data_IF_746124039745
#
_entry.id   IF_746124039745
#
_cell.length_a   1.000
_cell.length_b   1.000
_cell.length_c   1.000
_cell.angle_alpha   90.00
_cell.angle_beta   90.00
_cell.angle_gamma   90.00
#
_symmetry.space_group_name_H-M   'P 1'
#
loop_
_entity.id
_entity.type
_entity.pdbx_description
1 polymer ?
#
# COMPACT_ATOMS: atom_id res chain seq x y z
N UNK A 1 -25.66 7.74 -8.08
CA UNK A 1 -26.29 5.94 -7.41
C UNK A 1 -25.25 6.10 -6.01
N UNK A 2 -25.81 5.30 -5.05
CA UNK A 2 -24.79 5.09 -4.00
C UNK A 2 -24.00 3.62 -4.54
N UNK A 3 -22.88 3.50 -4.14
CA UNK A 3 -22.34 2.71 -4.06
C UNK A 3 -22.65 1.75 -2.33
N UNK A 4 -22.41 0.52 -2.88
CA UNK A 4 -22.89 -0.53 -1.58
C UNK A 4 -21.46 -0.28 -0.59
N UNK A 5 -21.42 -0.68 0.17
CA UNK A 5 -20.48 -0.91 1.81
C UNK A 5 -19.54 -1.57 0.88
N UNK A 6 -20.30 -2.75 0.39
CA UNK A 6 -18.83 -4.13 -0.30
C UNK A 6 -18.45 -3.22 -1.12
N UNK A 7 -19.17 -2.39 -2.52
CA UNK A 7 -18.26 -2.05 -3.02
C UNK A 7 -17.09 -0.76 -2.78
N UNK A 8 -17.60 -0.31 -1.68
CA UNK A 8 -16.79 0.90 -1.26
C UNK A 8 -15.61 -0.18 -0.73
N UNK A 9 -15.80 -0.62 0.63
CA UNK A 9 -14.50 -1.79 0.84
C UNK A 9 -13.17 -2.15 -0.42
N UNK A 10 -14.27 -3.29 -1.25
CA UNK A 10 -13.29 -3.13 -1.89
C UNK A 10 -12.59 -2.59 -3.03
N UNK A 11 -13.02 -0.97 -3.07
CA UNK A 11 -11.65 -0.10 -3.41
C UNK A 11 -10.71 0.17 -2.83
N UNK A 12 -10.61 0.32 -1.29
CA UNK A 12 -9.66 0.05 -0.62
C UNK A 12 -8.82 -0.68 -0.68
N UNK A 13 -9.44 -2.36 -0.80
CA UNK A 13 -8.69 -3.16 -0.98
C UNK A 13 -8.33 -3.12 -2.31
N UNK A 14 -8.81 -2.90 -3.45
CA UNK A 14 -7.88 -2.79 -4.51
C UNK A 14 -6.96 -2.10 -4.89
N UNK A 15 -6.95 -0.77 -4.37
CA UNK A 15 -5.74 0.50 -4.39
C UNK A 15 -4.79 -0.46 -3.30
N UNK A 16 -4.78 -1.12 -2.21
CA UNK A 16 -3.57 -2.10 -1.70
C UNK A 16 -3.18 -2.91 -2.21
N UNK A 17 -3.79 -3.69 -3.32
CA UNK A 17 -3.69 -5.05 -3.79
C UNK A 17 -2.29 -5.01 -4.98
N UNK A 18 -1.58 -4.41 -4.43
CA UNK A 18 -0.02 -4.60 -5.55
C UNK A 18 1.12 -4.19 -4.79
N UNK A 19 2.32 -5.12 -4.78
CA UNK A 19 3.23 -5.61 -4.08
C UNK A 19 4.38 -3.75 -3.81
N UNK A 20 4.23 -3.25 -5.52
CA UNK A 20 5.00 -2.03 -4.76
C UNK A 20 4.21 -0.63 -4.20
N UNK A 21 3.05 -0.75 -4.10
CA UNK A 21 1.55 0.26 -3.32
C UNK A 21 2.00 -0.08 -2.38
N UNK A 22 1.72 -1.87 -1.74
CA UNK A 22 2.51 -1.96 -0.14
C UNK A 22 3.35 -1.78 0.85
N UNK A 23 5.16 -1.67 -0.63
CA UNK A 23 5.82 -1.43 -0.07
C UNK A 23 6.35 -0.08 0.25
N UNK A 24 5.62 1.11 -1.16
CA UNK A 24 5.20 2.30 -0.82
C UNK A 24 4.70 2.70 0.91
N UNK A 25 3.73 1.59 1.04
CA UNK A 25 3.04 2.35 2.10
C UNK A 25 4.17 1.85 3.43
N UNK A 26 4.97 0.76 3.57
CA UNK A 26 5.88 0.74 4.40
C UNK A 26 6.99 1.59 4.31
N UNK A 27 7.10 1.92 3.30
CA UNK A 27 8.27 2.92 3.12
C UNK A 27 7.94 3.95 4.48
N UNK A 28 6.15 4.53 4.02
CA UNK A 28 6.00 5.82 4.67
C UNK A 28 5.72 5.50 6.07
N UNK A 29 5.51 4.21 6.26
CA UNK A 29 5.65 4.04 7.71
C UNK A 29 7.10 3.69 8.36
N UNK A 30 7.76 3.85 7.88
CA UNK A 30 9.51 3.89 8.44
C UNK A 30 9.92 5.49 8.39
N UNK A 31 9.26 6.32 8.02
CA UNK A 31 9.76 7.85 7.74
C UNK A 31 9.77 8.33 6.68
N UNK A 32 10.35 7.44 5.64
CA UNK A 32 9.95 8.05 4.51
C UNK A 32 8.81 9.02 3.67
N UNK A 33 9.27 10.01 3.47
CA UNK A 33 8.08 10.91 2.90
C UNK A 33 7.99 12.00 2.04
N UNK A 34 9.12 11.81 1.31
CA UNK A 34 9.28 12.68 0.30
C UNK A 34 8.91 11.28 -1.16
N UNK A 35 8.38 11.74 -2.11
CA UNK A 35 8.57 11.04 -3.76
C UNK A 35 9.72 11.50 -4.29
N UNK A 36 11.10 12.31 -3.64
CA UNK A 36 12.36 11.92 -4.24
C UNK A 36 13.20 10.96 -3.83
N UNK A 37 12.50 10.12 -2.41
CA UNK A 37 13.51 9.33 -1.52
C UNK A 37 12.74 8.04 -2.16
N UNK A 38 11.44 8.38 -1.85
CA UNK A 38 10.72 6.72 -2.38
C UNK A 38 10.94 6.24 -3.65
N UNK A 39 11.10 7.07 -4.38
CA UNK A 39 11.90 6.03 -5.89
C UNK A 39 13.22 5.47 -6.00
N UNK A 40 13.92 5.82 -5.27
CA UNK A 40 15.82 5.06 -5.23
C UNK A 40 15.06 4.08 -4.05
N UNK A 41 14.65 4.23 -3.04
CA UNK A 41 14.37 3.28 -1.97
C UNK A 41 13.65 2.40 -2.55
N UNK A 42 12.75 2.39 -3.26
CA UNK A 42 12.03 1.29 -4.17
C UNK A 42 12.69 0.67 -5.06
N UNK A 43 13.90 1.29 -5.85
CA UNK A 43 14.48 0.78 -6.93
C UNK A 43 13.07 0.87 -8.23
N UNK A 44 12.48 1.91 -8.07
CA UNK A 44 11.17 2.18 -9.27
C UNK A 44 11.68 3.40 -9.66
N UNK A 45 10.85 3.57 -11.36
CA UNK A 45 11.00 4.44 -11.79
C UNK A 45 10.23 5.71 -11.69
N UNK A 46 10.43 7.26 -11.73
CA UNK A 46 9.89 8.04 -11.15
C UNK A 46 8.36 7.97 -11.74
N UNK A 47 8.21 7.69 -12.95
CA UNK A 47 6.76 7.54 -13.73
C UNK A 47 6.11 6.57 -13.11
N UNK A 48 6.80 5.33 -12.80
CA UNK A 48 5.85 4.28 -12.48
C UNK A 48 5.39 4.81 -10.62
N UNK A 49 6.28 5.29 -10.15
CA UNK A 49 6.35 5.35 -8.73
C UNK A 49 4.86 6.47 -8.27
N UNK A 50 4.96 7.79 -9.18
CA UNK A 50 3.75 8.75 -9.82
C UNK A 50 2.00 8.17 -10.09
N UNK A 51 2.09 7.11 -11.01
CA UNK A 51 1.39 6.40 -10.97
C UNK A 51 1.05 5.41 -10.12
N UNK A 52 1.23 4.71 -8.73
CA UNK A 52 1.06 4.22 -7.54
C UNK A 52 1.08 5.37 -7.14
N UNK A 53 1.27 6.28 -6.97
CA UNK A 53 1.02 7.41 -5.73
C UNK A 53 -0.41 8.00 -6.05
N UNK A 54 -0.40 7.85 -7.28
CA UNK A 54 -2.00 8.67 -8.09
C UNK A 54 -3.19 8.13 -7.42
N UNK A 55 -3.04 6.62 -7.71
CA UNK A 55 -3.88 5.64 -7.31
C UNK A 55 -4.39 5.41 -6.10
N UNK A 56 -3.17 5.27 -4.91
CA UNK A 56 -2.91 5.56 -3.77
C UNK A 56 -4.05 7.12 -3.20
N UNK A 57 -3.30 8.25 -3.59
CA UNK A 57 -4.24 9.24 -3.35
C UNK A 57 -5.31 9.47 -3.55
N UNK A 58 -6.22 8.93 -4.38
CA UNK A 58 -7.33 9.30 -5.06
C UNK A 58 -8.26 8.08 -4.72
N UNK A 59 -7.73 6.88 -3.83
CA UNK A 59 -8.37 5.75 -3.31
C UNK A 59 -8.51 6.51 -1.64
N UNK A 60 -8.36 8.13 -0.85
CA UNK A 60 -8.40 8.24 -0.31
C UNK A 60 -6.93 8.06 1.02
N UNK A 61 -6.37 7.10 0.69
CA UNK A 61 -5.23 6.26 1.34
C UNK A 61 -3.92 6.79 1.96
N UNK A 62 -3.76 8.03 0.97
CA UNK A 62 -2.11 9.12 0.93
C UNK A 62 -2.86 10.46 0.83
N UNK A 63 -2.24 11.67 1.17
CA UNK A 63 -2.07 12.64 1.27
C UNK A 63 -1.15 13.18 1.01
N UNK A 64 -1.35 13.98 0.01
CA UNK A 64 0.28 14.76 -0.84
C UNK A 64 0.07 16.59 -0.85
N UNK A 65 0.96 16.77 -1.06
CA UNK A 65 1.26 18.45 -0.75
C UNK A 65 2.87 18.87 -1.42
N UNK A 66 2.83 20.18 -1.69
CA UNK A 66 4.19 20.41 -2.02
C UNK A 66 4.90 21.51 -1.55
N UNK A 67 5.66 21.33 -1.73
CA UNK A 67 6.69 21.99 -0.13
C UNK A 67 7.52 22.93 -1.48
N UNK A 68 7.77 24.01 -1.87
CA UNK A 68 8.57 24.20 -3.32
C UNK A 68 8.50 23.29 -4.34
N UNK A 69 9.48 22.62 -4.62
CA UNK A 69 10.08 21.69 -5.66
C UNK A 69 9.63 20.31 -4.95
N UNK A 70 9.61 20.35 -3.83
CA UNK A 70 9.22 18.76 -2.94
C UNK A 70 7.41 18.16 -2.89
N UNK A 71 7.67 17.15 -3.20
CA UNK A 71 6.12 16.31 -2.73
C UNK A 71 6.33 15.57 -1.82
N UNK A 72 5.78 15.94 -0.81
CA UNK A 72 5.54 15.39 0.24
C UNK A 72 4.41 14.63 0.50
N UNK A 73 4.27 13.57 1.04
CA UNK A 73 3.43 12.18 1.11
C UNK A 73 3.83 11.75 2.32
N UNK A 74 2.18 11.45 2.73
CA UNK A 74 1.89 10.92 4.35
C UNK A 74 0.58 9.91 4.15
N UNK A 75 0.24 8.66 4.85
CA UNK A 75 -0.56 8.14 4.83
C UNK A 75 -2.12 9.13 5.75
N UNK A 76 -3.20 8.83 5.07
CA UNK A 76 -4.55 9.77 5.39
C UNK A 76 -4.95 9.12 6.97
N UNK A 77 -4.63 7.43 6.78
CA UNK A 77 -5.20 7.01 8.44
C UNK A 77 -4.03 6.06 8.58
N UNK A 78 -3.62 5.86 10.13
CA UNK A 78 -2.97 4.82 10.87
C UNK A 78 -3.08 3.15 10.12
N UNK A 79 -4.91 3.09 10.25
CA UNK A 79 -5.31 1.97 9.95
C UNK A 79 -4.96 1.25 8.94
N UNK A 80 -4.26 1.48 7.90
CA UNK A 80 -4.09 1.43 6.92
C UNK A 80 -2.89 0.15 6.87
N UNK A 81 -2.03 0.56 8.21
CA UNK A 81 -1.40 -0.36 8.56
C UNK A 81 -1.23 -1.31 9.34
N UNK A 82 -2.80 -1.82 9.88
CA UNK A 82 -3.40 -2.73 10.66
C UNK A 82 -3.63 -4.06 9.81
N UNK A 83 -4.41 -2.82 8.19
CA UNK A 83 -4.65 -4.03 7.27
C UNK A 83 -3.49 -4.77 6.62
N UNK A 84 -2.64 -4.16 6.09
CA UNK A 84 -1.26 -5.02 6.10
C UNK A 84 -0.42 -5.77 7.15
N UNK A 85 -0.78 -5.47 8.64
CA UNK A 85 0.07 -6.74 9.12
C UNK A 85 -1.47 -7.65 9.02
N UNK A 86 -2.43 -7.57 8.98
CA UNK A 86 -2.99 -8.80 9.23
C UNK A 86 -3.48 -9.58 8.00
N UNK A 87 -3.04 -8.76 6.60
CA UNK A 87 -2.98 -9.78 5.57
C UNK A 87 -1.43 -10.39 5.72
N UNK A 88 -0.40 -9.33 5.71
CA UNK A 88 0.72 -10.54 6.28
C UNK A 88 0.56 -11.54 7.27
N UNK A 89 -0.28 -11.45 8.04
CA UNK A 89 -0.54 -12.54 9.41
C UNK A 89 -0.70 -13.98 8.54
N UNK A 90 -1.88 -13.41 7.72
CA UNK A 90 -2.69 -14.44 6.83
C UNK A 90 -2.23 -15.57 5.55
N UNK A 91 -1.44 -14.12 5.37
CA UNK A 91 -0.42 -14.94 3.92
C UNK A 91 0.17 -15.92 4.93
N UNK A 92 1.50 -15.72 6.08
CA UNK A 92 2.12 -16.34 6.97
C UNK A 92 1.51 -17.44 7.34
N UNK A 93 0.23 -18.01 7.62
CA UNK A 93 -0.53 -18.46 8.15
C UNK A 93 -0.99 -19.50 6.57
N UNK A 94 -1.05 -18.81 5.90
CA UNK A 94 -1.56 -19.70 4.46
C UNK A 94 -0.03 -20.36 4.02
N UNK A 95 1.00 -20.23 3.90
CA UNK A 95 1.92 -20.73 3.73
C UNK A 95 2.17 -22.22 4.77
N UNK A 96 2.08 -21.54 6.33
CA UNK A 96 2.60 -23.14 7.36
C UNK A 96 1.11 -24.42 6.37
N UNK A 97 -0.06 -23.84 6.27
CA UNK A 97 -1.32 -24.65 6.27
C UNK A 97 -1.33 -24.99 4.68
N UNK A 98 -0.24 -24.79 3.87
CA UNK A 98 -0.06 -25.24 2.37
C UNK A 98 1.15 -26.40 2.67
N UNK A 99 2.06 -26.02 3.59
CA UNK A 99 3.69 -26.67 3.78
C UNK A 99 2.68 -28.07 4.69
N UNK A 100 1.84 -27.99 5.07
CA UNK A 100 1.39 -29.32 6.35
C UNK A 100 0.15 -29.97 5.42
N UNK A 101 -0.40 -29.40 4.26
CA UNK A 101 -1.06 -30.49 2.93
C UNK A 101 -0.22 -30.96 2.45
N UNK A 102 0.82 -30.39 1.76
CA UNK A 102 2.29 -30.97 1.20
C UNK A 102 2.65 -31.93 1.64
N UNK A 103 2.75 -31.81 3.66
CA UNK A 103 3.55 -33.65 4.32
C UNK A 103 2.69 -34.23 4.34
N UNK A 104 1.00 -34.18 3.98
CA UNK A 104 0.17 -35.24 3.86
C UNK A 104 0.26 -36.12 2.80
N UNK A 105 0.55 -35.90 1.33
CA UNK A 105 0.82 -36.23 -0.10
C UNK A 105 1.82 -37.44 0.54
#
# INVERSE_FOLDING_TARGET
MEQSSAELKAQILAALAHPNRIRILEALQRGTSCNCELAPALGLEQSNLSRHLKILVQAGLLVSWKEGLRVNIKVADARIFKILDLAGALAKQSIEMRAEALEEI
#
